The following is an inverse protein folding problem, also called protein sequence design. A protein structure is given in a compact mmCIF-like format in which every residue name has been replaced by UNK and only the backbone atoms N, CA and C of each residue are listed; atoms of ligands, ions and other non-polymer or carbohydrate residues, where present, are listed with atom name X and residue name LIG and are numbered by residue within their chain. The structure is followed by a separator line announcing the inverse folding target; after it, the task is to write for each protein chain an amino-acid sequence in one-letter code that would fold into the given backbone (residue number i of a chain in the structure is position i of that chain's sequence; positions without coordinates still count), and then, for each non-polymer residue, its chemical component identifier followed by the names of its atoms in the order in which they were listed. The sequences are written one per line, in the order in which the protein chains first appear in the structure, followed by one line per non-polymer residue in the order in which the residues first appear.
data_IF_060653409419
#
_entry.id   IF_060653409419
#
_cell.length_a   1.000
_cell.length_b   1.000
_cell.length_c   1.000
_cell.angle_alpha   90.00
_cell.angle_beta   90.00
_cell.angle_gamma   90.00
#
_symmetry.space_group_name_H-M   'P 1'
#
loop_
_entity.id
_entity.type
_entity.pdbx_description
1 polymer ?
#
# COMPACT_ATOMS: atom_id res chain seq x y z
N UNK A 1 32.85 40.85 -5.96
CA UNK A 1 34.33 40.80 -5.10
C UNK A 1 33.98 39.79 -3.91
N UNK A 2 34.25 38.84 -3.65
CA UNK A 2 34.53 38.16 -3.14
C UNK A 2 33.52 38.06 -1.26
N UNK A 3 32.69 37.16 -0.90
CA UNK A 3 33.84 36.47 0.07
C UNK A 3 32.52 34.64 0.22
N UNK A 4 33.67 33.74 0.45
CA UNK A 4 32.67 32.37 -0.24
C UNK A 4 32.57 32.63 1.89
N UNK A 5 32.08 31.23 2.06
CA UNK A 5 32.38 30.15 3.39
C UNK A 5 31.24 30.44 4.54
N UNK A 6 30.61 28.93 5.44
CA UNK A 6 31.19 27.69 5.05
C UNK A 6 29.77 26.95 6.01
N UNK A 7 29.89 25.40 5.31
CA UNK A 7 28.70 24.83 6.16
C UNK A 7 28.95 24.70 7.54
N UNK A 8 27.89 24.55 7.98
CA UNK A 8 27.33 23.41 9.29
C UNK A 8 26.10 22.92 9.40
N UNK A 9 26.62 21.96 9.29
CA UNK A 9 25.83 20.72 9.85
C UNK A 9 25.45 20.79 11.03
N UNK A 10 24.21 20.30 11.76
CA UNK A 10 23.89 19.05 12.69
C UNK A 10 22.73 19.65 13.08
N UNK A 11 22.32 18.41 13.65
CA UNK A 11 21.16 17.91 14.30
C UNK A 11 19.84 17.83 14.37
N UNK A 12 19.51 16.44 14.18
CA UNK A 12 17.59 16.26 13.90
C UNK A 12 16.53 16.96 15.57
N UNK A 13 15.74 17.23 15.61
CA UNK A 13 15.23 17.17 16.60
C UNK A 13 13.81 16.64 16.08
N UNK A 14 13.26 15.45 16.96
CA UNK A 14 12.27 14.59 16.43
C UNK A 14 10.80 15.24 17.48
N UNK A 15 9.98 15.31 16.18
CA UNK A 15 9.00 15.98 17.18
C UNK A 15 7.96 14.73 17.23
N UNK A 16 7.80 14.24 18.47
CA UNK A 16 6.98 13.66 19.20
C UNK A 16 5.02 14.50 19.42
N UNK A 17 4.62 13.91 18.71
CA UNK A 17 3.68 14.47 18.76
C UNK A 17 2.06 13.33 19.07
N UNK A 18 1.95 13.04 20.60
CA UNK A 18 1.03 12.03 21.26
C UNK A 18 -0.12 12.55 20.18
N UNK A 19 -0.67 11.29 19.74
CA UNK A 19 -2.27 11.22 20.40
C UNK A 19 -2.73 10.26 20.51
N UNK A 20 -2.58 9.99 22.19
CA UNK A 20 -3.71 8.79 22.61
C UNK A 20 -5.10 8.80 22.19
N UNK A 21 -5.43 6.88 21.87
CA UNK A 21 -6.40 6.99 22.15
C UNK A 21 -6.81 5.88 20.51
N UNK A 22 -5.98 4.74 20.32
CA UNK A 22 -6.65 3.97 19.88
C UNK A 22 -6.36 2.46 20.27
N UNK A 23 -7.63 1.58 20.53
CA UNK A 23 -7.45 0.61 21.02
C UNK A 23 -5.92 -0.37 20.66
N UNK A 24 -5.50 -1.13 21.65
CA UNK A 24 -4.45 -2.19 21.16
C UNK A 24 -4.70 -2.76 20.33
N UNK A 25 -4.40 -2.92 19.15
CA UNK A 25 -4.54 -4.39 18.50
C UNK A 25 -3.55 -5.18 19.23
N UNK A 26 -4.58 -6.63 19.84
CA UNK A 26 -3.79 -7.35 20.27
C UNK A 26 -2.13 -7.33 19.56
N UNK A 27 -0.76 -7.56 19.85
CA UNK A 27 0.36 -8.18 19.12
C UNK A 27 0.66 -8.92 18.49
N UNK A 28 0.57 -9.12 17.11
CA UNK A 28 0.93 -10.13 16.67
C UNK A 28 2.46 -9.73 16.95
N UNK A 29 2.94 -11.15 16.98
CA UNK A 29 4.74 -11.05 16.87
C UNK A 29 4.73 -10.41 15.70
N UNK A 30 6.02 -9.88 15.87
CA UNK A 30 6.50 -8.88 14.72
C UNK A 30 6.65 -10.10 13.68
N UNK A 31 5.91 -9.40 13.16
CA UNK A 31 5.78 -10.68 11.00
C UNK A 31 6.73 -9.81 10.74
N UNK A 32 7.88 -10.29 10.50
CA UNK A 32 9.04 -10.09 9.40
C UNK A 32 8.76 -9.03 8.19
N UNK A 33 9.45 -8.28 8.12
CA UNK A 33 8.68 -7.04 6.79
C UNK A 33 8.30 -7.67 5.78
N UNK A 34 9.09 -8.67 5.22
CA UNK A 34 8.24 -9.42 4.00
C UNK A 34 7.59 -10.22 4.34
N UNK A 35 6.84 -10.99 5.38
CA UNK A 35 5.72 -11.32 5.77
C UNK A 35 4.79 -10.90 5.48
N UNK A 36 4.73 -9.19 6.05
CA UNK A 36 3.97 -8.26 6.27
C UNK A 36 2.93 -8.04 5.20
N UNK A 37 4.51 -8.01 3.96
CA UNK A 37 4.46 -7.12 2.32
C UNK A 37 3.73 -8.23 1.62
N UNK A 38 4.08 -9.75 2.17
CA UNK A 38 3.55 -10.73 1.25
C UNK A 38 2.02 -10.59 1.89
N UNK A 39 1.17 -10.55 2.60
CA UNK A 39 0.06 -10.52 3.35
C UNK A 39 -0.87 -9.23 2.91
N UNK A 40 -0.03 -7.77 2.45
CA UNK A 40 -0.64 -7.05 1.93
C UNK A 40 -0.73 -6.84 0.64
N UNK A 41 0.09 -7.96 -0.57
CA UNK A 41 -0.29 -7.99 -1.59
C UNK A 41 -1.45 -9.17 -1.65
N UNK A 42 -1.45 -10.52 -1.15
CA UNK A 42 -2.45 -11.12 -0.94
C UNK A 42 -3.51 -10.39 -0.67
N UNK A 43 -3.91 -9.27 0.50
CA UNK A 43 -4.61 -8.77 0.35
C UNK A 43 -5.72 -7.58 -0.08
N UNK A 44 -4.50 -7.15 -2.04
CA UNK A 44 -4.87 -6.82 -2.59
C UNK A 44 -5.16 -7.02 -3.42
N UNK A 45 -4.65 -8.62 -3.96
CA UNK A 45 -5.68 -9.21 -5.16
C UNK A 45 -6.59 -10.01 -4.91
N UNK A 46 -7.29 -10.37 -3.63
CA UNK A 46 -8.27 -10.74 -3.29
C UNK A 46 -9.44 -9.32 -3.33
N UNK A 47 -8.81 -8.11 -2.77
CA UNK A 47 -9.97 -6.93 -3.01
C UNK A 47 -10.19 -6.86 -4.79
N UNK A 48 -8.65 -7.17 -5.60
CA UNK A 48 -9.34 -6.74 -7.13
C UNK A 48 -10.16 -8.14 -7.80
N UNK A 49 -9.87 -9.65 -6.83
CA UNK A 49 -10.70 -10.14 -7.70
C UNK A 49 -12.29 -10.20 -7.11
N UNK A 50 -12.35 -9.81 -5.72
CA UNK A 50 -13.77 -9.53 -5.31
C UNK A 50 -14.27 -8.22 -6.48
N UNK A 51 -13.46 -7.31 -6.43
CA UNK A 51 -14.27 -6.52 -7.03
C UNK A 51 -14.37 -6.53 -8.92
N UNK A 52 -13.30 -7.82 -9.27
CA UNK A 52 -13.73 -8.03 -10.71
C UNK A 52 -14.95 -9.37 -10.94
N UNK A 53 -15.20 -9.91 -10.05
CA UNK A 53 -16.42 -10.65 -9.64
C UNK A 53 -17.64 -10.09 -9.27
N UNK A 54 -18.06 -8.84 -9.01
CA UNK A 54 -18.84 -8.29 -8.68
C UNK A 54 -19.08 -7.49 -10.34
N UNK A 55 -18.15 -7.12 -10.90
CA UNK A 55 -18.76 -6.97 -12.17
C UNK A 55 -18.96 -8.13 -13.51
N UNK A 56 -18.52 -8.68 -13.08
CA UNK A 56 -19.45 -10.01 -13.59
C UNK A 56 -20.50 -10.79 -13.21
N UNK A 57 -20.76 -10.40 -12.17
CA UNK A 57 -22.43 -10.51 -11.74
C UNK A 57 -22.60 -9.91 -12.17
N UNK A 58 -22.73 -8.42 -12.36
CA UNK A 58 -23.81 -7.02 -12.40
C UNK A 58 -23.67 -7.42 -14.63
N UNK A 59 -22.56 -8.56 -14.98
CA UNK A 59 -22.86 -8.20 -16.61
C UNK A 59 -23.85 -9.43 -16.25
N UNK A 60 -23.59 -10.65 -15.93
CA UNK A 60 -24.78 -11.91 -15.95
C UNK A 60 -25.92 -11.56 -15.72
N UNK A 61 -26.24 -10.35 -14.87
CA UNK A 61 -27.60 -10.00 -14.47
C UNK A 61 -28.08 -8.73 -15.98
N UNK A 62 -27.57 -8.89 -16.99
CA UNK A 62 -27.68 -8.03 -17.80
C UNK A 62 -27.11 -6.64 -17.76
N UNK A 63 -26.53 -6.02 -16.92
CA UNK A 63 -25.64 -4.69 -16.71
C UNK A 63 -25.00 -4.77 -17.54
N UNK A 64 -24.08 -3.30 -17.53
CA UNK A 64 -23.32 -2.99 -18.30
C UNK A 64 -21.91 -1.59 -17.56
N UNK A 65 -20.98 -2.31 -17.03
CA UNK A 65 -20.35 -1.26 -16.57
C UNK A 65 -19.70 -0.31 -17.19
N UNK A 66 -19.99 0.90 -16.87
CA UNK A 66 -20.10 2.77 -17.30
C UNK A 66 -18.54 2.64 -16.93
N UNK A 67 -18.53 3.96 -17.93
CA UNK A 67 -16.73 4.23 -17.74
C UNK A 67 -16.05 4.69 -16.25
N UNK A 68 -16.88 4.97 -15.42
CA UNK A 68 -16.38 4.83 -13.94
C UNK A 68 -16.01 3.51 -13.21
N UNK A 69 -17.15 2.60 -13.67
CA UNK A 69 -16.48 0.97 -12.98
C UNK A 69 -15.49 -0.09 -13.96
N UNK A 70 -15.22 0.78 -15.40
CA UNK A 70 -13.87 0.25 -15.86
C UNK A 70 -13.02 0.91 -15.30
N UNK A 71 -12.71 2.06 -14.90
CA UNK A 71 -12.04 2.92 -14.00
C UNK A 71 -11.27 2.33 -12.76
N UNK A 72 -12.36 2.01 -12.30
CA UNK A 72 -12.46 1.37 -10.71
C UNK A 72 -11.74 -0.16 -10.63
N UNK A 73 -11.82 -1.27 -11.49
CA UNK A 73 -11.39 -2.18 -11.91
C UNK A 73 -9.76 -1.89 -12.39
N UNK A 74 -9.69 -0.85 -13.52
CA UNK A 74 -8.01 -0.67 -13.65
C UNK A 74 -7.58 -0.05 -12.14
N UNK A 75 -7.50 0.95 -11.80
CA UNK A 75 -7.37 1.17 -10.34
C UNK A 75 -6.92 0.24 -9.08
N UNK A 76 -7.93 -0.62 -9.25
CA UNK A 76 -7.85 -2.08 -8.59
C UNK A 76 -6.75 -2.58 -8.98
N UNK A 77 -6.51 -2.91 -10.22
CA UNK A 77 -5.51 -3.68 -11.29
C UNK A 77 -4.08 -3.29 -10.72
N UNK A 78 -4.23 -1.77 -11.20
CA UNK A 78 -2.87 -0.87 -10.72
C UNK A 78 -2.04 -1.38 -9.13
N UNK A 79 -3.56 -1.21 -8.42
CA UNK A 79 -2.97 -1.07 -6.53
C UNK A 79 -2.52 -2.53 -6.59
N UNK A 80 -3.08 -3.51 -7.05
CA UNK A 80 -2.75 -4.84 -6.70
C UNK A 80 -1.07 -5.09 -7.17
N UNK A 81 -0.96 -4.38 -8.60
CA UNK A 81 0.46 -5.05 -9.10
C UNK A 81 1.58 -4.21 -8.29
N UNK A 82 1.42 -2.89 -7.97
CA UNK A 82 2.03 -1.93 -6.96
C UNK A 82 3.21 -2.46 -6.31
N UNK A 83 1.38 -3.28 -4.98
CA UNK A 83 1.32 -3.54 -4.03
C UNK A 83 2.27 -5.57 -4.06
N UNK A 84 2.23 -6.05 -5.45
CA UNK A 84 2.92 -7.11 -5.60
C UNK A 84 4.88 -6.89 -5.63
N UNK A 85 4.61 -5.80 -6.52
CA UNK A 85 6.13 -5.29 -7.05
C UNK A 85 6.46 -5.00 -5.46
N UNK A 86 5.76 -4.32 -4.67
CA UNK A 86 6.79 -3.25 -3.22
C UNK A 86 6.83 -4.96 -2.60
N UNK A 87 6.26 -5.65 -2.39
CA UNK A 87 6.22 -7.01 -1.38
C UNK A 87 7.46 -7.62 -2.20
N UNK A 88 7.52 -8.03 -3.32
CA UNK A 88 9.34 -8.40 -3.96
C UNK A 88 10.39 -7.78 -3.38
N UNK A 89 10.34 -6.67 -3.75
CA UNK A 89 11.26 -5.60 -2.98
C UNK A 89 11.89 -5.57 -2.07
N UNK A 90 10.62 -5.35 -1.03
CA UNK A 90 10.54 -6.22 0.59
C UNK A 90 11.20 -7.54 0.87
N UNK A 91 11.14 -8.51 0.33
CA UNK A 91 11.45 -9.35 0.56
C UNK A 91 12.84 -10.07 -0.12
N UNK A 92 13.22 -9.14 -1.43
CA UNK A 92 13.95 -9.44 -2.00
C UNK A 92 15.34 -8.54 -1.00
N UNK A 93 15.22 -7.37 -0.64
CA UNK A 93 15.80 -6.49 0.82
C UNK A 93 16.69 -7.19 2.17
N UNK A 94 15.67 -8.48 2.33
CA UNK A 94 15.97 -9.05 3.14
C UNK A 94 16.57 -10.42 3.33
N UNK A 95 16.68 -10.65 1.69
CA UNK A 95 17.28 -12.13 1.52
C UNK A 95 18.97 -11.64 1.24
#
# INVERSE_FOLDING_TARGET
MRTIRALTTAAAAAVVLALAGTALPAAAAPADDCTAAQAAADRAQQDFDRTKKGYEARIAAGGNPGAAERQELADADVHRSVTAAEAERTCDSMS
#
